data_IF_876983608350
#
_entry.id   IF_876983608350
#
_cell.length_a   1.000
_cell.length_b   1.000
_cell.length_c   1.000
_cell.angle_alpha   90.00
_cell.angle_beta   90.00
_cell.angle_gamma   90.00
#
_symmetry.space_group_name_H-M   'P 1'
#
loop_
_entity.id
_entity.type
_entity.pdbx_description
1 polymer ?
#
# COMPACT_ATOMS: atom_id res chain seq x y z
N UNK A 1 6.70 -7.67 -14.85
CA UNK A 1 5.68 -6.36 -13.95
C UNK A 1 5.12 -5.16 -14.45
N UNK A 2 4.16 -5.19 -14.90
CA UNK A 2 3.89 -3.92 -15.54
C UNK A 2 3.01 -2.90 -14.81
N UNK A 3 3.03 -2.61 -13.27
CA UNK A 3 2.51 -1.88 -13.14
C UNK A 3 2.61 -0.16 -13.39
N UNK A 4 2.27 0.13 -14.73
CA UNK A 4 2.26 1.65 -14.94
C UNK A 4 2.87 2.49 -13.82
N UNK A 5 3.90 2.83 -14.06
CA UNK A 5 4.56 3.60 -12.76
C UNK A 5 3.64 4.91 -12.57
N UNK A 6 2.59 5.43 -13.50
CA UNK A 6 1.74 6.27 -13.27
C UNK A 6 0.58 6.53 -12.25
N UNK A 7 0.39 5.29 -11.92
CA UNK A 7 -0.69 4.91 -10.73
C UNK A 7 -0.02 4.72 -9.47
N UNK A 8 1.32 5.25 -9.22
CA UNK A 8 1.70 4.50 -7.96
C UNK A 8 1.64 5.64 -7.12
N UNK A 9 1.37 6.27 -5.87
CA UNK A 9 2.02 6.93 -4.54
C UNK A 9 2.61 6.73 -3.79
N UNK A 10 3.66 7.07 -3.75
CA UNK A 10 4.59 7.10 -2.57
C UNK A 10 4.47 8.07 -1.17
N UNK A 11 3.66 7.38 -0.27
CA UNK A 11 3.32 8.45 0.92
C UNK A 11 3.85 7.80 2.51
N UNK A 12 3.43 9.30 2.88
CA UNK A 12 3.90 9.25 4.36
C UNK A 12 3.07 7.80 5.38
N UNK A 13 3.81 7.55 6.05
CA UNK A 13 3.04 6.25 7.30
C UNK A 13 2.10 7.10 8.29
N UNK A 14 1.60 8.56 8.13
CA UNK A 14 0.81 9.06 8.81
C UNK A 14 -0.78 8.75 8.15
N UNK A 15 -0.68 8.40 7.02
CA UNK A 15 -2.20 8.01 6.45
C UNK A 15 -2.48 6.59 6.97
N UNK A 16 -4.23 6.47 7.30
CA UNK A 16 -4.26 5.76 8.14
C UNK A 16 -5.31 5.20 6.87
N UNK A 17 -5.97 3.99 7.25
CA UNK A 17 -7.00 2.88 6.31
C UNK A 17 -8.33 3.78 5.81
N UNK A 18 -8.46 4.95 6.21
CA UNK A 18 -9.53 5.55 5.04
C UNK A 18 -8.83 6.34 4.59
N UNK A 19 -7.83 7.28 4.22
CA UNK A 19 -6.99 7.37 3.67
C UNK A 19 -6.72 6.95 2.86
N UNK A 20 -5.90 5.50 2.63
CA UNK A 20 -6.23 4.34 1.64
C UNK A 20 -7.31 3.91 0.68
N UNK A 21 -8.76 3.92 1.36
CA UNK A 21 -9.80 3.94 0.73
C UNK A 21 -9.78 4.76 -0.27
N UNK A 22 -9.63 6.26 0.18
CA UNK A 22 -10.18 7.57 -0.83
C UNK A 22 -8.69 7.01 -1.78
N UNK A 23 -7.66 7.09 -1.73
CA UNK A 23 -6.45 6.76 -2.57
C UNK A 23 -7.30 5.73 -3.75
N UNK A 24 -7.08 4.40 -3.01
CA UNK A 24 -7.62 3.51 -4.62
C UNK A 24 -9.36 3.49 -4.20
N UNK A 25 -9.84 4.14 -4.01
CA UNK A 25 -11.33 4.10 -4.22
C UNK A 25 -11.60 4.89 -5.25
N UNK A 26 -11.41 6.08 -4.67
CA UNK A 26 -11.36 7.47 -5.47
C UNK A 26 -10.48 7.97 -6.34
N UNK A 27 -9.38 8.25 -5.72
CA UNK A 27 -8.38 8.45 -6.84
C UNK A 27 -7.87 7.80 -7.78
N UNK A 28 -7.64 6.36 -7.73
CA UNK A 28 -7.78 5.43 -8.54
C UNK A 28 -6.33 4.81 -8.48
N UNK A 29 -5.36 5.53 -7.61
CA UNK A 29 -3.79 5.55 -6.97
C UNK A 29 -3.47 4.16 -6.20
N UNK A 30 -2.41 3.88 -6.37
CA UNK A 30 -1.95 2.72 -5.45
C UNK A 30 -1.23 3.22 -4.17
N UNK A 31 -0.96 3.00 -3.33
CA UNK A 31 -0.83 3.80 -1.95
C UNK A 31 0.74 2.46 -1.72
N UNK A 32 1.72 3.16 -1.59
CA UNK A 32 3.56 2.43 -1.39
C UNK A 32 3.53 2.88 0.19
N UNK A 33 3.36 2.37 1.32
CA UNK A 33 3.81 2.25 2.36
C UNK A 33 3.64 1.16 3.56
N UNK A 34 4.14 1.44 4.66
CA UNK A 34 4.56 0.41 5.39
C UNK A 34 3.26 0.34 6.37
N UNK A 35 2.68 -1.03 6.76
CA UNK A 35 1.34 -1.22 7.78
C UNK A 35 2.03 -0.66 9.33
N UNK A 36 1.28 -0.44 9.99
CA UNK A 36 1.32 0.14 11.52
C UNK A 36 1.75 -1.18 12.18
N UNK A 37 2.75 -1.60 12.67
CA UNK A 37 3.48 -2.48 13.77
C UNK A 37 2.07 -2.75 14.78
N UNK A 38 1.83 -3.97 15.08
CA UNK A 38 1.15 -4.25 16.29
C UNK A 38 1.70 -3.43 17.88
N UNK A 39 3.46 -3.55 17.68
CA UNK A 39 4.23 -3.12 18.75
C UNK A 39 5.36 -2.45 17.86
N UNK A 40 5.49 -1.18 18.08
CA UNK A 40 6.71 -0.34 16.57
C UNK A 40 8.09 -0.65 18.04
N UNK A 41 9.24 -0.62 17.17
CA UNK A 41 10.17 -0.43 17.29
C UNK A 41 10.75 0.11 18.70
N UNK A 42 11.63 0.17 19.49
CA UNK A 42 11.89 1.35 20.36
C UNK A 42 13.08 1.92 19.73
N UNK A 43 13.05 2.99 19.59
CA UNK A 43 13.60 4.36 19.29
C UNK A 43 15.24 4.18 19.24
N UNK A 44 15.68 3.20 20.12
CA UNK A 44 17.43 2.90 20.50
C UNK A 44 17.22 1.45 20.12
N UNK A 45 17.97 0.78 19.43
CA UNK A 45 18.38 -0.58 18.80
C UNK A 45 18.70 -1.48 20.04
N UNK A 46 17.90 -2.49 20.48
CA UNK A 46 17.97 -2.94 21.87
C UNK A 46 18.15 -4.28 21.81
N UNK A 47 19.08 -5.03 22.52
CA UNK A 47 19.55 -6.83 22.35
C UNK A 47 18.29 -7.46 22.92
N UNK A 48 16.79 -7.14 23.06
CA UNK A 48 16.05 -7.95 23.42
C UNK A 48 15.10 -8.72 22.12
N UNK A 49 14.92 -9.71 22.04
CA UNK A 49 13.87 -10.26 20.88
C UNK A 49 12.08 -9.38 21.22
N UNK A 50 12.37 -9.48 22.84
CA UNK A 50 10.68 -9.11 23.17
C UNK A 50 10.02 -7.86 22.52
N UNK A 51 11.75 -6.96 22.52
CA UNK A 51 11.06 -5.22 21.74
C UNK A 51 11.50 -5.12 20.86
N UNK A 52 11.42 -6.10 19.75
CA UNK A 52 11.65 -5.76 17.76
C UNK A 52 9.89 -5.91 17.81
N UNK A 53 9.91 -5.33 16.59
CA UNK A 53 8.54 -5.18 15.80
C UNK A 53 7.98 -6.68 15.62
N UNK A 54 6.43 -5.96 16.54
CA UNK A 54 5.45 -7.45 15.81
C UNK A 54 4.66 -7.23 15.30
N UNK A 55 4.94 -7.76 13.98
CA UNK A 55 3.61 -7.77 12.70
C UNK A 55 2.70 -8.31 13.50
N UNK A 56 1.33 -7.85 13.01
CA UNK A 56 -0.06 -8.27 13.17
C UNK A 56 -0.18 -9.16 12.51
N UNK A 57 -0.69 -10.08 12.94
CA UNK A 57 -1.47 -10.97 11.78
C UNK A 57 -2.61 -10.81 12.03
N UNK A 58 -3.36 -10.80 10.98
CA UNK A 58 -5.49 -10.56 11.07
C UNK A 58 -5.62 -11.41 9.88
N UNK A 59 -7.25 -12.58 10.31
CA UNK A 59 -7.88 -12.70 9.12
C UNK A 59 -8.40 -11.89 7.72
N UNK A 60 -8.28 -12.41 7.38
CA UNK A 60 -8.77 -11.50 5.86
C UNK A 60 -10.02 -12.01 5.26
N UNK A 61 -10.14 -13.01 4.42
CA UNK A 61 -11.11 -13.90 4.46
C UNK A 61 -10.88 -15.47 4.13
N UNK A 62 -12.13 -16.22 4.09
CA UNK A 62 -12.28 -17.68 3.78
C UNK A 62 -12.80 -17.37 2.06
N UNK A 63 -12.00 -18.15 1.17
CA UNK A 63 -12.01 -18.74 -0.09
C UNK A 63 -12.12 -20.30 -0.73
N UNK A 64 -13.39 -20.24 -1.34
CA UNK A 64 -13.07 -21.70 -2.18
C UNK A 64 -12.33 -21.44 -3.38
N UNK A 65 -11.83 -22.71 -3.37
CA UNK A 65 -10.70 -23.24 -4.17
C UNK A 65 -10.92 -24.16 -5.05
N UNK A 66 -11.89 -23.76 -6.55
CA UNK A 66 -12.16 -25.23 -7.15
C UNK A 66 -11.03 -25.78 -7.57
N UNK A 67 -10.35 -26.94 -7.60
CA UNK A 67 -9.84 -28.18 -7.76
C UNK A 67 -10.06 -28.80 -9.43
N UNK A 68 -8.64 -28.88 -10.20
CA UNK A 68 -9.52 -29.36 -11.40
C UNK A 68 -9.63 -31.37 -10.96
N UNK A 69 -10.52 -31.54 -11.11
CA UNK A 69 -10.65 -33.16 -11.14
C UNK A 69 -10.61 -33.48 -8.96
N UNK A 70 -10.50 -32.56 -8.13
CA UNK A 70 -10.75 -32.75 -6.88
C UNK A 70 -11.82 -32.06 -6.43
N UNK A 71 -12.10 -32.19 -5.35
CA UNK A 71 -13.21 -31.73 -4.25
C UNK A 71 -12.76 -29.82 -4.16
N UNK A 72 -13.13 -28.87 -4.34
CA UNK A 72 -12.67 -28.10 -3.39
C UNK A 72 -12.26 -27.77 -2.25
N UNK A 73 -11.33 -26.54 -2.06
CA UNK A 73 -10.86 -26.51 -1.03
C UNK A 73 -10.81 -25.36 -0.33
N UNK A 74 -11.49 -24.80 0.68
CA UNK A 74 -11.29 -24.03 1.20
C UNK A 74 -10.11 -23.60 1.81
N UNK A 75 -9.43 -21.89 2.02
CA UNK A 75 -8.28 -21.70 2.17
C UNK A 75 -8.95 -20.64 3.16
N UNK A 76 -8.34 -20.26 4.20
CA UNK A 76 -8.52 -19.05 4.89
C UNK A 76 -7.29 -17.98 4.75
N UNK A 77 -7.66 -16.71 4.43
CA UNK A 77 -6.10 -15.67 4.32
C UNK A 77 -6.21 -14.94 5.28
N UNK A 78 -4.87 -14.90 5.70
CA UNK A 78 -4.45 -13.53 6.49
C UNK A 78 -3.69 -12.40 5.95
N UNK A 79 -3.45 -11.32 6.99
CA UNK A 79 -2.52 -10.35 6.25
C UNK A 79 -1.39 -10.36 7.35
N UNK A 80 -0.31 -10.01 7.17
CA UNK A 80 0.90 -9.99 8.04
C UNK A 80 1.98 -8.81 7.46
N UNK A 81 1.74 -7.78 7.88
CA UNK A 81 2.39 -6.91 8.11
C UNK A 81 2.52 -6.24 6.48
N UNK A 82 0.85 -6.39 6.13
CA UNK A 82 0.53 -5.96 4.42
C UNK A 82 0.27 -6.54 3.89
N UNK A 83 1.19 -7.87 3.83
CA UNK A 83 1.32 -8.99 2.73
C UNK A 83 0.09 -10.24 3.23
N UNK A 84 -0.03 -11.02 1.75
CA UNK A 84 -1.27 -11.80 1.93
C UNK A 84 -0.84 -12.74 1.90
N UNK A 85 -0.69 -14.16 2.72
CA UNK A 85 -0.58 -15.47 3.05
C UNK A 85 -1.78 -16.26 3.71
N UNK A 86 -1.07 -17.91 3.95
CA UNK A 86 -2.43 -18.64 4.28
C UNK A 86 -1.52 -18.51 5.66
N UNK A 87 -2.77 -19.08 6.34
CA UNK A 87 -2.35 -19.47 7.74
C UNK A 87 -2.52 -20.72 7.82
N UNK A 88 -1.77 -21.62 8.75
CA UNK A 88 -2.16 -23.16 9.11
C UNK A 88 -2.07 -23.51 10.24
N UNK A 89 -2.81 -23.33 11.07
CA UNK A 89 -2.85 -24.41 12.28
C UNK A 89 -1.44 -25.60 12.62
N UNK A 90 -0.57 -25.49 13.66
CA UNK A 90 0.40 -26.67 14.06
C UNK A 90 -0.16 -27.27 14.83
N UNK A 91 0.36 -28.63 15.24
CA UNK A 91 -0.20 -29.37 16.17
C UNK A 91 -0.03 -28.97 17.59
N UNK A 92 0.99 -27.58 17.30
CA UNK A 92 0.74 -27.55 18.77
C UNK A 92 -0.14 -25.99 19.08
N UNK A 93 -0.96 -25.85 18.06
CA UNK A 93 -1.59 -24.64 18.10
C UNK A 93 -1.34 -23.73 17.04
N UNK A 94 -0.21 -22.89 17.29
CA UNK A 94 0.37 -21.81 16.57
C UNK A 94 0.29 -21.93 15.19
N UNK A 95 -0.01 -20.29 14.71
CA UNK A 95 -0.27 -20.15 13.24
C UNK A 95 0.55 -19.80 12.92
N UNK A 96 0.59 -20.90 11.63
CA UNK A 96 1.79 -20.70 10.58
C UNK A 96 1.36 -19.99 9.53
N UNK A 97 2.09 -18.93 9.26
CA UNK A 97 1.99 -18.23 8.57
C UNK A 97 2.59 -18.14 7.18
N UNK A 98 2.58 -18.63 5.68
CA UNK A 98 2.91 -18.84 4.69
C UNK A 98 2.49 -17.39 4.03
N UNK A 99 3.11 -16.94 3.67
CA UNK A 99 3.17 -15.58 2.17
C UNK A 99 2.83 -15.81 1.24
N UNK A 100 2.00 -15.63 0.13
CA UNK A 100 1.46 -16.09 -1.21
C UNK A 100 2.65 -14.81 -2.05
N UNK A 101 3.03 -15.29 -2.78
CA UNK A 101 3.62 -14.12 -3.82
C UNK A 101 2.50 -13.12 -4.55
N UNK A 102 2.92 -12.32 -5.35
CA UNK A 102 1.73 -10.81 -5.53
C UNK A 102 2.26 -11.58 -7.40
N UNK A 103 1.10 -11.97 -8.16
CA UNK A 103 1.88 -12.38 -9.80
C UNK A 103 1.42 -10.70 -10.26
N UNK A 104 0.08 -10.08 -9.96
CA UNK A 104 -0.14 -8.55 -10.61
C UNK A 104 -1.65 -8.20 -9.82
N UNK A 105 -1.43 -6.88 -9.80
CA UNK A 105 -2.13 -5.54 -9.36
C UNK A 105 -3.13 -4.96 -10.54
N UNK A 106 -4.54 -5.14 -10.57
CA UNK A 106 -5.25 -4.72 -11.29
C UNK A 106 -6.87 -3.62 -10.75
N UNK A 107 -6.77 -3.11 -11.75
CA UNK A 107 -8.11 -2.28 -11.60
C UNK A 107 -9.14 -2.00 -12.26
N UNK A 108 -10.31 -2.52 -11.74
CA UNK A 108 -11.63 -2.55 -12.75
C UNK A 108 -12.36 -0.86 -12.41
N UNK A 109 -12.89 0.25 -13.54
CA UNK A 109 -13.84 1.22 -13.17
C UNK A 109 -14.80 0.65 -12.48
N UNK A 110 -15.86 1.17 -11.74
CA UNK A 110 -17.08 1.50 -10.98
C UNK A 110 -17.55 2.71 -10.83
N UNK A 111 -19.11 2.43 -11.17
CA UNK A 111 -20.22 3.82 -10.31
C UNK A 111 -19.54 4.66 -9.87
N UNK A 112 -18.89 4.07 -8.63
CA UNK A 112 -18.23 5.22 -7.37
C UNK A 112 -16.64 5.17 -7.25
N UNK A 113 -15.95 5.07 -8.49
CA UNK A 113 -14.87 5.00 -8.48
C UNK A 113 -13.79 3.93 -9.11
N UNK A 114 -12.77 3.67 -8.57
CA UNK A 114 -11.94 2.01 -8.66
C UNK A 114 -11.74 1.26 -7.99
N UNK A 115 -12.15 -0.37 -8.04
CA UNK A 115 -12.10 -1.35 -7.64
C UNK A 115 -10.45 -2.10 -8.19
N UNK A 116 -10.05 -2.16 -6.68
CA UNK A 116 -8.21 -2.86 -7.37
C UNK A 116 -8.41 -3.99 -6.07
N UNK A 117 -7.55 -4.71 -6.87
CA UNK A 117 -7.53 -5.81 -7.26
C UNK A 117 -5.96 -6.67 -6.86
N UNK A 118 -5.38 -7.90 -6.10
CA UNK A 118 -4.50 -8.08 -6.72
C UNK A 118 -4.69 -9.64 -6.53
N UNK A 119 -3.94 -10.51 -7.58
CA UNK A 119 -3.83 -12.10 -7.82
C UNK A 119 -2.52 -12.45 -7.40
N UNK A 120 -2.52 -13.34 -6.16
CA UNK A 120 -1.57 -13.80 -5.57
C UNK A 120 -1.76 -15.38 -6.35
N UNK A 121 -0.13 -15.87 -6.09
CA UNK A 121 0.18 -17.03 -6.46
C UNK A 121 -0.42 -18.13 -5.39
N UNK A 122 -0.89 -19.12 -5.67
CA UNK A 122 -1.17 -20.12 -4.83
C UNK A 122 0.05 -21.72 -4.77
N UNK A 123 0.11 -22.01 -4.53
CA UNK A 123 1.10 -22.97 -3.86
C UNK A 123 0.30 -24.41 -4.88
N UNK A 124 1.69 -25.36 -5.42
CA UNK A 124 1.21 -26.50 -5.82
C UNK A 124 0.07 -27.49 -5.73
N UNK A 125 0.22 -27.48 -4.39
CA UNK A 125 -0.37 -28.53 -3.41
C UNK A 125 -1.70 -28.23 -3.32
N UNK A 126 -2.22 -26.82 -4.05
CA UNK A 126 -3.65 -25.90 -3.50
C UNK A 126 -4.25 -26.26 -4.87
N UNK A 127 -3.25 -26.40 -5.93
CA UNK A 127 -3.94 -26.80 -7.70
C UNK A 127 -3.00 -25.28 -8.40
N UNK A 128 -2.08 -24.94 -8.07
CA UNK A 128 -1.41 -23.82 -8.68
C UNK A 128 -1.68 -22.61 -9.58
N UNK A 129 -2.69 -22.49 -9.39
CA UNK A 129 -3.27 -20.58 -10.09
C UNK A 129 -3.04 -19.97 -9.39
N UNK A 130 -4.29 -18.63 -8.97
CA UNK A 130 -4.00 -17.89 -8.48
C UNK A 130 -5.49 -17.17 -7.59
N UNK A 131 -4.72 -16.36 -6.55
CA UNK A 131 -6.57 -16.28 -5.94
C UNK A 131 -6.26 -14.93 -5.64
N UNK A 132 -7.32 -14.11 -5.97
CA UNK A 132 -7.95 -12.39 -5.98
C UNK A 132 -8.39 -11.99 -5.17
N UNK A 133 -7.33 -11.09 -4.55
CA UNK A 133 -8.31 -10.58 -3.46
C UNK A 133 -8.15 -9.08 -3.45
N UNK A 134 -9.45 -8.44 -2.63
CA UNK A 134 -9.75 -7.20 -3.13
C UNK A 134 -8.66 -5.98 -2.37
N UNK A 135 -8.37 -5.03 -2.54
CA UNK A 135 -7.39 -4.22 -1.63
C UNK A 135 -8.02 -3.01 -0.78
N UNK A 136 -9.40 -2.98 -1.41
CA UNK A 136 -10.38 -2.20 -0.33
C UNK A 136 -11.45 -2.35 -0.09
N UNK A 137 -11.68 -1.82 1.13
CA UNK A 137 -12.87 -2.20 2.26
C UNK A 137 -14.53 -2.50 1.10
N UNK A 138 -15.16 -3.45 1.43
CA UNK A 138 -16.40 -3.81 1.00
C UNK A 138 -17.18 -4.15 2.21
N UNK A 139 -18.49 -3.82 1.71
CA UNK A 139 -19.66 -4.66 2.94
C UNK A 139 -19.56 -5.35 3.69
N UNK A 140 -18.56 -6.12 3.89
CA UNK A 140 -18.57 -7.77 4.56
C UNK A 140 -17.48 -7.23 5.69
N UNK A 141 -16.38 -6.44 5.35
CA UNK A 141 -16.00 -5.99 5.93
C UNK A 141 -16.42 -4.98 6.64
N UNK A 142 -16.86 -4.21 6.68
CA UNK A 142 -18.13 -2.78 6.77
C UNK A 142 -18.58 -3.83 8.40
N UNK A 143 -19.48 -4.66 8.04
CA UNK A 143 -20.28 -5.55 8.62
C UNK A 143 -19.31 -6.14 9.73
N UNK A 144 -18.44 -6.60 9.58
CA UNK A 144 -17.41 -7.15 10.87
C UNK A 144 -16.44 -6.05 11.26
N UNK A 145 -16.25 -4.95 10.87
CA UNK A 145 -15.95 -4.18 11.74
C UNK A 145 -14.45 -4.13 11.27
N UNK A 146 -13.90 -4.85 10.06
CA UNK A 146 -12.24 -5.03 9.70
C UNK A 146 -11.78 -3.87 8.54
N UNK A 147 -10.77 -3.03 9.02
CA UNK A 147 -10.48 -2.11 8.01
C UNK A 147 -9.20 -2.61 7.14
N UNK A 148 -10.00 -3.01 5.41
CA UNK A 148 -8.74 -3.87 5.14
C UNK A 148 -7.46 -2.62 4.61
N UNK A 149 -8.13 -2.03 4.11
CA UNK A 149 -7.25 -1.49 3.45
C UNK A 149 -5.99 0.04 4.87
N UNK A 150 -6.52 -0.86 5.82
CA UNK A 150 -5.53 -0.45 7.25
C UNK A 150 -4.53 -1.78 7.17
N UNK A 151 -4.87 -2.79 7.19
CA UNK A 151 -3.71 -4.23 7.29
C UNK A 151 -3.79 -4.76 5.93
N UNK A 152 -3.89 -4.32 4.67
CA UNK A 152 -3.69 -4.93 3.60
C UNK A 152 -2.65 -3.94 2.65
N UNK A 153 -1.66 -4.34 1.99
CA UNK A 153 -1.04 -3.33 0.98
C UNK A 153 -1.02 -4.04 -0.59
N UNK A 154 -1.39 -3.08 -1.47
CA UNK A 154 -1.48 -3.08 -2.90
C UNK A 154 -0.08 -4.17 -3.47
N UNK A 155 1.00 -3.55 -2.70
CA UNK A 155 2.66 -3.60 -2.91
C UNK A 155 3.59 -3.44 -1.47
N UNK A 156 3.53 -5.38 -0.84
CA UNK A 156 3.98 -5.05 0.89
C UNK A 156 5.40 -4.90 0.75
N UNK A 157 5.66 -4.75 2.25
CA UNK A 157 7.31 -5.14 1.67
C UNK A 157 8.19 -5.47 1.97
N UNK A 158 7.36 -7.11 1.69
CA UNK A 158 8.34 -8.35 1.44
C UNK A 158 8.18 -8.19 -0.48
N UNK A 159 7.05 -7.60 -0.80
CA UNK A 159 7.12 -7.53 -2.35
C UNK A 159 8.45 -7.15 -3.02
N UNK A 160 8.68 -7.97 -4.12
CA UNK A 160 10.38 -7.37 -4.92
C UNK A 160 10.22 -6.12 -5.19
N UNK A 161 9.11 -5.40 -5.90
CA UNK A 161 8.75 -4.23 -6.26
C UNK A 161 8.75 -3.16 -5.18
N UNK A 162 8.21 -3.69 -3.94
CA UNK A 162 8.36 -2.70 -2.47
C UNK A 162 9.26 -1.73 -2.67
N UNK A 163 10.92 -2.16 -2.66
CA UNK A 163 11.95 -1.94 -2.07
C UNK A 163 12.46 -0.85 -3.41
N UNK A 164 11.88 -1.00 -4.54
CA UNK A 164 12.45 0.01 -5.68
C UNK A 164 11.23 1.21 -5.72
N UNK A 165 9.73 1.27 -5.34
CA UNK A 165 9.42 1.52 -5.69
C UNK A 165 9.30 2.80 -4.19
N UNK A 166 9.36 2.26 -3.14
CA UNK A 166 9.83 2.76 -1.47
C UNK A 166 10.60 3.95 -1.62
N UNK A 167 11.98 3.62 -2.74
CA UNK A 167 13.07 4.27 -2.39
C UNK A 167 12.83 5.79 -3.05
N UNK A 168 12.06 6.04 -3.95
CA UNK A 168 11.49 6.78 -4.43
C UNK A 168 11.04 8.08 -3.58
N UNK A 169 10.48 7.42 -2.46
CA UNK A 169 9.71 8.31 -0.72
C UNK A 169 11.35 9.61 -0.92
N UNK A 170 11.96 9.24 -0.76
CA UNK A 170 13.55 10.11 -0.87
C UNK A 170 13.03 11.48 -1.55
N UNK A 171 12.46 11.19 -2.80
CA UNK A 171 12.05 12.46 -3.46
C UNK A 171 11.31 13.37 -2.92
N UNK A 172 10.09 12.81 -2.71
CA UNK A 172 8.86 13.23 -1.92
C UNK A 172 9.49 14.23 -0.89
N UNK A 173 9.89 13.14 0.14
CA UNK A 173 10.26 13.81 1.82
C UNK A 173 11.67 14.98 1.08
N UNK A 174 12.24 15.03 0.58
CA UNK A 174 13.26 16.05 -0.37
C UNK A 174 12.43 17.24 -0.88
N UNK A 175 11.43 17.45 -1.29
CA UNK A 175 10.32 18.27 -1.50
C UNK A 175 9.69 18.80 -0.18
N UNK A 176 9.02 17.54 0.41
CA UNK A 176 8.28 18.41 1.52
C UNK A 176 9.21 18.94 2.38
N UNK A 177 10.76 18.50 2.65
CA UNK A 177 11.67 19.20 3.40
C UNK A 177 12.30 20.70 2.71
N UNK A 178 12.22 20.56 1.52
CA UNK A 178 12.21 22.12 1.02
C UNK A 178 11.23 22.97 1.02
N UNK A 179 10.05 22.79 1.23
CA UNK A 179 8.84 23.64 2.03
C UNK A 179 9.03 23.69 2.86
N UNK A 180 9.33 22.95 3.76
CA UNK A 180 9.45 23.27 5.35
C UNK A 180 11.17 24.04 5.57
N UNK A 181 11.78 24.14 4.61
CA UNK A 181 13.02 25.48 4.29
C UNK A 181 12.65 26.43 4.21
N UNK A 182 11.87 26.48 3.55
CA UNK A 182 11.09 28.05 2.73
C UNK A 182 10.50 28.64 3.99
N UNK A 183 9.76 27.99 5.40
CA UNK A 183 8.65 28.13 6.55
C UNK A 183 10.15 29.68 7.57
N UNK A 184 9.71 30.61 7.23
CA UNK A 184 10.28 31.87 8.39
C UNK A 184 10.12 30.96 9.89
N UNK A 185 10.76 30.71 10.51
CA UNK A 185 10.70 30.18 11.95
C UNK A 185 10.15 29.11 12.60
N UNK A 186 9.81 28.18 11.19
CA UNK A 186 9.03 26.78 10.84
C UNK A 186 7.69 27.30 11.14
N UNK A 187 7.25 28.03 10.37
CA UNK A 187 5.86 28.63 10.97
C UNK A 187 5.35 29.04 9.48
N UNK A 188 3.89 28.59 8.92
CA UNK A 188 3.46 29.09 7.84
C UNK A 188 3.43 30.59 7.84
N UNK A 189 3.79 30.69 6.61
CA UNK A 189 3.77 31.64 5.83
C UNK A 189 2.23 32.58 5.89
N UNK A 190 1.57 32.34 6.29
CA UNK A 190 -0.09 32.51 6.54
C UNK A 190 -0.51 32.18 7.45
N UNK A 191 -1.80 33.09 8.45
CA UNK A 191 -2.61 32.59 8.91
C UNK A 191 -4.06 32.01 8.18
N UNK A 192 -4.57 30.94 9.15
CA UNK A 192 -5.50 30.11 8.56
C UNK A 192 -5.79 29.34 7.27
N UNK A 193 -6.12 28.47 7.57
CA UNK A 193 -6.46 26.93 6.91
C UNK A 193 -6.85 27.47 5.19
N UNK A 194 -7.26 28.41 4.99
CA UNK A 194 -7.48 28.51 3.34
C UNK A 194 -5.95 29.00 2.73
N UNK A 195 -5.43 30.27 3.71
CA UNK A 195 -4.24 30.66 3.13
C UNK A 195 -3.34 29.50 2.95
N UNK A 196 -3.15 28.90 4.01
CA UNK A 196 -2.12 28.01 4.28
C UNK A 196 -2.42 26.67 3.40
N UNK A 197 -3.82 26.46 2.88
CA UNK A 197 -4.09 25.09 1.90
C UNK A 197 -3.59 26.21 0.28
N UNK A 198 -3.28 27.01 -0.04
CA UNK A 198 -3.11 28.02 -1.22
C UNK A 198 -1.38 28.08 -0.81
N UNK A 199 -0.94 28.70 0.03
CA UNK A 199 0.34 27.69 0.04
C UNK A 199 0.80 26.31 -0.50
N UNK A 200 0.56 25.52 -0.21
CA UNK A 200 0.41 24.21 0.12
C UNK A 200 0.44 23.94 -1.58
N UNK A 201 -0.98 24.39 -2.58
CA UNK A 201 -1.50 24.10 -4.03
C UNK A 201 -0.53 25.36 -4.69
N UNK A 202 0.20 25.99 -4.42
CA UNK A 202 0.88 26.96 -5.18
C UNK A 202 2.52 26.20 -4.87
N UNK A 203 2.81 25.50 -3.50
CA UNK A 203 4.25 24.81 -4.27
C UNK A 203 3.92 23.56 -4.53
N UNK A 204 3.13 22.47 -4.84
CA UNK A 204 2.86 21.59 -5.13
C UNK A 204 2.54 21.74 -7.00
N UNK A 205 2.19 23.27 -7.70
CA UNK A 205 1.68 23.20 -8.59
C UNK A 205 3.18 24.05 -9.36
N UNK A 206 3.90 24.58 -8.50
CA UNK A 206 5.40 24.88 -8.84
C UNK A 206 6.19 23.65 -9.15
N UNK A 207 6.48 22.96 -8.52
CA UNK A 207 7.04 21.43 -8.24
C UNK A 207 6.87 20.67 -9.38
N UNK A 208 5.33 20.62 -9.55
CA UNK A 208 4.83 19.64 -10.80
C UNK A 208 5.04 20.25 -12.17
N UNK A 209 5.38 21.72 -12.42
CA UNK A 209 5.54 22.74 -13.24
C UNK A 209 6.68 22.25 -14.02
N UNK A 210 7.91 22.62 -12.83
CA UNK A 210 8.98 22.27 -12.69
C UNK A 210 9.73 20.68 -13.52
N UNK A 211 9.14 19.64 -13.11
CA UNK A 211 8.79 18.45 -13.57
C UNK A 211 8.50 18.11 -14.18
N UNK A 212 7.53 18.81 -15.34
CA UNK A 212 6.82 18.63 -16.45
C UNK A 212 7.91 19.48 -17.65
N UNK A 213 8.25 20.26 -16.86
CA UNK A 213 9.55 21.26 -18.06
C UNK A 213 10.76 20.60 -18.15
N UNK A 214 11.25 20.29 -17.14
CA UNK A 214 12.47 18.92 -16.93
C UNK A 214 12.69 18.00 -17.38
N UNK A 215 11.02 17.00 -17.59
CA UNK A 215 10.57 15.87 -18.54
C UNK A 215 10.23 16.55 -19.59
N UNK A 216 10.05 17.21 -20.35
CA UNK A 216 9.65 17.65 -21.55
C UNK A 216 11.26 17.28 -22.43
N UNK A 217 11.22 16.30 -23.23
CA UNK A 217 12.12 15.63 -24.46
C UNK A 217 12.51 17.51 -24.94
N UNK A 218 13.98 17.99 -25.78
CA UNK A 218 14.25 18.71 -26.06
C UNK A 218 13.44 18.82 -27.16
N UNK A 219 12.64 19.76 -27.37
CA UNK A 219 11.87 19.86 -28.81
C UNK A 219 13.32 20.34 -29.84
N UNK A 220 13.19 19.51 -30.65
CA UNK A 220 14.07 18.78 -31.83
C UNK A 220 13.90 20.62 -32.41
N UNK A 221 15.66 21.58 -32.62
CA UNK A 221 14.96 22.64 -32.77
C UNK A 221 14.81 22.26 -34.55
N UNK A 222 13.99 22.29 -35.34
CA UNK A 222 13.69 22.10 -36.87
C UNK A 222 14.45 23.47 -36.96
N UNK A 223 15.91 23.30 -38.00
CA UNK A 223 16.39 23.62 -38.55
C UNK A 223 15.90 23.99 -39.69
#
# INVERSE_FOLDING_TARGET
>A
MQVASSNAATLPNALRGVHHQTILRQLGLIPINRVAAAKASAKKPRRDAKEQRVEKTVFVESKELARTGRPSVRVDLYARAGSIGIGTLTADGELHFTPLPRVRTHRNPSKNGYRWYNDYRLPDHLGAGTVTVRLHNNDDDTARKFNRTENVRPIAPDDPGFAELFRRRNDAESINRALEDTLWLRRAHSLGRSRQLMNMIGYALMVNALAAARHRPPQAIAA
#
